data_IF_680847060787
#
_entry.id   IF_680847060787
#
_cell.length_a   1.000
_cell.length_b   1.000
_cell.length_c   1.000
_cell.angle_alpha   90.00
_cell.angle_beta   90.00
_cell.angle_gamma   90.00
#
_symmetry.space_group_name_H-M   'P 1'
#
loop_
_entity.id
_entity.type
_entity.pdbx_description
1 polymer ?
#
# COMPACT_ATOMS: atom_id res chain seq x y z
N UNK A 1 22.65 8.78 47.85
CA UNK A 1 21.57 8.99 47.00
C UNK A 1 20.76 7.86 47.92
N UNK A 2 19.99 7.93 48.63
CA UNK A 2 18.47 9.01 48.17
C UNK A 2 17.72 7.85 48.16
N UNK A 3 17.07 7.28 49.90
CA UNK A 3 15.35 7.40 49.82
C UNK A 3 14.61 6.50 49.43
N UNK A 4 13.34 5.89 49.90
CA UNK A 4 13.03 5.85 51.46
C UNK A 4 12.45 4.87 51.62
N UNK A 5 12.22 3.83 52.38
CA UNK A 5 10.91 3.28 53.25
C UNK A 5 10.19 3.45 53.90
N UNK A 6 8.81 3.22 53.37
CA UNK A 6 7.37 3.15 53.79
C UNK A 6 7.45 3.51 55.40
N UNK A 7 6.43 4.34 55.76
CA UNK A 7 5.72 4.05 56.91
C UNK A 7 4.62 3.01 56.73
N UNK A 8 4.61 2.15 57.93
CA UNK A 8 2.81 1.84 58.00
C UNK A 8 2.49 2.30 58.94
N UNK A 9 1.25 2.77 59.27
CA UNK A 9 -0.02 2.96 60.82
C UNK A 9 -1.01 2.19 60.18
N UNK A 10 -1.64 1.13 61.16
CA UNK A 10 -2.74 0.09 60.94
C UNK A 10 -3.85 1.24 60.74
N UNK A 11 -5.15 0.68 60.18
CA UNK A 11 -6.26 0.92 61.22
C UNK A 11 -7.50 -0.53 60.40
N UNK A 12 -8.04 -1.37 61.30
CA UNK A 12 -8.69 -2.08 61.21
C UNK A 12 -10.13 -1.96 61.45
N UNK A 13 -11.17 -2.50 60.79
CA UNK A 13 -12.52 -2.56 61.35
C UNK A 13 -13.60 -2.94 60.28
N UNK A 14 -14.49 -4.10 60.52
CA UNK A 14 -15.80 -4.03 59.75
C UNK A 14 -16.01 -5.86 59.61
N UNK A 15 -15.84 -6.54 61.18
CA UNK A 15 -17.27 -7.12 61.61
C UNK A 15 -18.29 -7.85 60.69
N UNK A 16 -18.61 -8.99 60.78
CA UNK A 16 -19.54 -9.60 60.38
C UNK A 16 -20.99 -10.12 61.06
N UNK A 17 -22.04 -9.59 60.37
CA UNK A 17 -23.44 -10.36 60.97
C UNK A 17 -23.67 -11.26 60.30
N UNK A 18 -24.25 -12.73 61.04
CA UNK A 18 -24.72 -13.69 60.47
C UNK A 18 -26.53 -13.23 60.70
N UNK A 19 -27.31 -13.30 60.10
CA UNK A 19 -29.06 -14.14 60.19
C UNK A 19 -29.50 -15.16 59.19
N UNK A 20 -30.39 -16.08 59.24
CA UNK A 20 -30.53 -17.77 58.99
C UNK A 20 -31.48 -17.39 57.85
N UNK A 21 -31.48 -18.69 57.21
CA UNK A 21 -32.67 -18.59 56.89
C UNK A 21 -33.57 -18.73 55.66
N UNK A 22 -33.43 -19.03 54.29
CA UNK A 22 -34.90 -19.52 53.33
C UNK A 22 -34.11 -20.20 52.38
N UNK A 23 -34.68 -21.08 52.41
CA UNK A 23 -34.55 -22.24 50.90
C UNK A 23 -35.43 -21.75 50.17
N UNK A 24 -34.73 -21.62 49.06
CA UNK A 24 -34.98 -21.35 47.56
C UNK A 24 -34.56 -21.92 46.39
N UNK A 25 -35.06 -22.29 45.00
CA UNK A 25 -33.92 -23.09 44.20
C UNK A 25 -33.53 -21.83 43.45
N UNK A 26 -33.28 -20.91 43.57
CA UNK A 26 -33.31 -19.59 42.64
C UNK A 26 -31.57 -19.53 42.53
N UNK A 27 -30.46 -20.23 43.05
CA UNK A 27 -29.39 -20.17 43.35
C UNK A 27 -28.74 -20.81 41.86
N UNK A 28 -29.49 -21.22 40.71
CA UNK A 28 -28.63 -21.90 39.66
C UNK A 28 -29.12 -21.13 38.42
N UNK A 29 -29.38 -19.80 39.00
CA UNK A 29 -30.04 -18.89 37.54
C UNK A 29 -28.81 -17.37 37.75
N UNK A 30 -28.17 -17.57 38.91
CA UNK A 30 -27.37 -16.36 39.14
C UNK A 30 -25.92 -16.69 38.85
N UNK A 31 -25.32 -17.84 38.80
CA UNK A 31 -24.02 -18.36 38.47
C UNK A 31 -23.87 -18.11 36.65
N UNK A 32 -24.58 -18.34 36.17
CA UNK A 32 -24.79 -18.32 34.54
C UNK A 32 -24.59 -17.31 33.98
N UNK A 33 -25.05 -16.26 34.54
CA UNK A 33 -24.77 -14.39 34.14
C UNK A 33 -23.73 -14.36 34.24
N UNK A 34 -23.03 -14.59 35.03
CA UNK A 34 -21.51 -14.46 35.21
C UNK A 34 -20.55 -15.16 34.62
N UNK A 35 -21.08 -16.39 34.48
CA UNK A 35 -19.66 -17.07 33.73
C UNK A 35 -20.06 -16.28 31.97
N UNK A 36 -21.23 -15.87 31.60
CA UNK A 36 -21.42 -15.69 30.30
C UNK A 36 -20.73 -13.99 29.66
N UNK A 37 -20.64 -13.05 30.65
CA UNK A 37 -19.67 -11.88 30.49
C UNK A 37 -18.59 -12.09 30.43
N UNK A 38 -17.71 -12.76 31.64
CA UNK A 38 -16.35 -13.13 31.47
C UNK A 38 -15.88 -13.76 30.04
N UNK A 39 -16.69 -14.92 29.81
CA UNK A 39 -16.80 -15.38 28.35
C UNK A 39 -16.67 -14.38 27.50
N UNK A 40 -17.73 -13.13 27.02
CA UNK A 40 -17.63 -11.95 26.37
C UNK A 40 -16.80 -11.51 26.42
N UNK A 41 -16.09 -10.74 27.83
CA UNK A 41 -14.89 -9.68 27.82
C UNK A 41 -13.62 -10.71 27.16
N UNK A 42 -13.59 -11.62 27.84
CA UNK A 42 -12.07 -12.54 27.10
C UNK A 42 -12.27 -12.78 25.59
N UNK A 43 -13.75 -12.92 24.66
CA UNK A 43 -13.83 -13.31 23.47
C UNK A 43 -13.30 -12.07 22.87
N UNK A 44 -13.87 -10.89 23.62
CA UNK A 44 -13.23 -9.57 22.79
C UNK A 44 -12.19 -8.60 22.94
N UNK A 45 -11.12 -9.32 24.08
CA UNK A 45 -9.82 -9.85 23.88
C UNK A 45 -9.07 -10.30 23.19
N UNK A 46 -9.38 -11.23 22.75
CA UNK A 46 -9.02 -12.29 21.69
C UNK A 46 -9.26 -11.55 20.40
N UNK A 47 -10.14 -10.91 20.10
CA UNK A 47 -10.72 -10.45 18.74
C UNK A 47 -10.02 -9.17 18.71
N UNK A 48 -9.50 -8.57 19.76
CA UNK A 48 -8.32 -7.51 19.60
C UNK A 48 -7.46 -7.58 19.26
N UNK A 49 -6.92 -8.74 19.74
CA UNK A 49 -5.49 -9.75 19.37
C UNK A 49 -5.14 -9.73 17.97
N UNK A 50 -6.48 -10.25 17.46
CA UNK A 50 -6.70 -10.65 15.87
C UNK A 50 -6.53 -9.43 14.90
N UNK A 51 -6.90 -8.36 15.32
CA UNK A 51 -7.20 -7.12 14.57
C UNK A 51 -5.67 -6.45 14.57
N UNK A 52 -4.34 -7.03 14.60
CA UNK A 52 -3.35 -5.86 14.90
C UNK A 52 -2.37 -6.62 13.97
N UNK A 53 -2.84 -7.72 13.07
CA UNK A 53 -1.81 -8.57 12.20
C UNK A 53 -2.35 -7.59 10.73
N UNK A 54 -1.86 -6.12 10.56
CA UNK A 54 -1.95 -6.36 9.48
C UNK A 54 -1.05 -5.10 9.05
N UNK A 55 0.31 -4.34 8.98
CA UNK A 55 0.34 -3.74 7.35
C UNK A 55 1.97 -4.60 6.96
N UNK A 56 2.16 -5.62 6.16
CA UNK A 56 3.71 -6.36 5.40
C UNK A 56 3.19 -6.09 4.12
N UNK A 57 3.03 -4.28 3.52
CA UNK A 57 3.69 -4.41 2.40
C UNK A 57 4.96 -3.72 2.07
N UNK A 58 6.02 -4.87 1.83
CA UNK A 58 7.47 -4.44 1.84
C UNK A 58 7.92 -3.19 0.67
N UNK A 59 7.06 -1.70 0.65
CA UNK A 59 7.89 -1.21 -0.82
C UNK A 59 9.28 -0.87 -0.47
N UNK A 60 9.90 -0.99 -1.28
CA UNK A 60 11.65 -0.52 -0.82
C UNK A 60 11.56 0.54 -1.86
N UNK A 61 11.15 1.31 -2.96
CA UNK A 61 10.76 2.56 -3.31
C UNK A 61 9.46 2.47 -3.85
N UNK A 62 8.98 4.10 -3.87
CA UNK A 62 7.49 4.82 -3.87
C UNK A 62 7.76 6.55 -3.91
N UNK A 63 7.66 6.59 -5.10
CA UNK A 63 7.76 7.97 -5.30
C UNK A 63 6.94 8.23 -7.20
N UNK A 64 5.81 9.83 -6.76
CA UNK A 64 5.18 10.49 -7.62
C UNK A 64 6.10 10.87 -7.93
N UNK A 65 5.61 12.07 -9.48
CA UNK A 65 6.21 13.46 -9.67
C UNK A 65 4.70 13.83 -10.42
N UNK A 66 3.97 14.91 -10.06
CA UNK A 66 3.01 15.90 -10.45
C UNK A 66 3.63 16.14 -11.91
N UNK A 67 2.66 16.01 -13.22
CA UNK A 67 2.35 16.03 -14.74
C UNK A 67 1.41 17.53 -15.09
N UNK A 68 0.94 17.90 -14.22
CA UNK A 68 -0.48 18.74 -14.63
C UNK A 68 0.31 19.98 -15.06
N UNK A 69 -0.41 20.94 -15.82
CA UNK A 69 -1.68 20.46 -16.43
C UNK A 69 -1.91 19.20 -17.19
N UNK A 70 -0.94 18.83 -17.69
CA UNK A 70 -0.85 18.11 -19.30
C UNK A 70 0.62 17.06 -19.43
N UNK A 71 0.94 16.37 -19.61
CA UNK A 71 1.91 15.15 -19.49
C UNK A 71 2.81 16.46 -21.04
N UNK A 72 3.96 16.69 -21.30
CA UNK A 72 4.19 16.76 -22.24
C UNK A 72 5.40 15.77 -22.57
N UNK A 73 5.10 15.36 -23.72
CA UNK A 73 6.20 14.31 -24.72
C UNK A 73 7.17 13.99 -24.83
N UNK A 74 8.25 15.34 -24.82
CA UNK A 74 9.29 15.21 -24.64
C UNK A 74 10.48 15.60 -23.12
N UNK A 75 9.25 15.73 -22.68
CA UNK A 75 9.42 15.44 -20.90
C UNK A 75 9.32 14.45 -20.28
N UNK A 76 10.68 13.78 -19.67
CA UNK A 76 10.40 12.60 -19.07
C UNK A 76 10.65 12.91 -17.85
N UNK A 77 10.02 12.04 -17.00
CA UNK A 77 9.88 11.77 -15.76
C UNK A 77 11.00 10.70 -15.17
N UNK A 78 12.10 11.62 -14.40
CA UNK A 78 13.34 10.54 -13.80
C UNK A 78 13.06 10.28 -12.51
N UNK A 79 13.34 8.94 -11.74
CA UNK A 79 13.88 8.63 -10.64
C UNK A 79 15.11 7.98 -10.81
N UNK A 80 15.98 8.46 -9.42
CA UNK A 80 16.78 8.02 -9.25
C UNK A 80 16.80 6.87 -8.04
N UNK A 81 17.35 6.33 -7.74
CA UNK A 81 17.17 5.06 -6.87
C UNK A 81 18.51 4.59 -6.48
N UNK A 82 18.83 4.01 -5.25
CA UNK A 82 20.10 2.49 -5.18
C UNK A 82 19.72 1.35 -4.90
N UNK A 83 20.23 0.60 -5.11
CA UNK A 83 19.84 -0.80 -4.88
C UNK A 83 21.30 -1.41 -4.28
N UNK A 84 20.99 -1.92 -2.83
CA UNK A 84 21.87 -2.53 -2.32
C UNK A 84 22.08 -4.28 -2.26
N UNK A 85 20.12 -4.95 -2.70
CA UNK A 85 20.37 -6.35 -2.68
C UNK A 85 20.26 -6.10 -3.53
N UNK A 86 21.21 -7.22 -4.17
CA UNK A 86 21.24 -8.04 -5.53
C UNK A 86 21.03 -9.48 -5.73
N UNK A 87 20.12 -10.01 -4.67
CA UNK A 87 19.42 -11.83 -5.05
C UNK A 87 18.38 -11.54 -4.66
N UNK A 88 17.54 -10.52 -3.98
CA UNK A 88 16.10 -11.10 -3.64
C UNK A 88 15.31 -10.49 -4.95
N UNK A 89 14.58 -11.52 -5.60
CA UNK A 89 13.18 -10.76 -6.27
C UNK A 89 12.66 -9.53 -5.55
N UNK A 90 12.63 -8.62 -6.92
CA UNK A 90 11.89 -7.52 -6.52
C UNK A 90 10.69 -7.18 -8.14
N UNK A 91 9.50 -6.82 -7.38
CA UNK A 91 8.58 -6.15 -8.31
C UNK A 91 8.49 -4.61 -8.64
N UNK A 92 8.39 -4.60 -10.38
CA UNK A 92 8.27 -3.18 -10.35
C UNK A 92 7.61 -2.65 -10.88
N UNK A 93 6.82 -1.35 -10.49
CA UNK A 93 5.62 -1.34 -10.81
C UNK A 93 5.91 0.65 -11.30
N UNK A 94 5.19 0.72 -12.41
CA UNK A 94 5.17 2.15 -13.07
C UNK A 94 3.11 2.60 -12.30
N UNK A 95 3.25 3.47 -11.90
CA UNK A 95 1.82 4.30 -11.78
C UNK A 95 1.37 5.01 -12.05
N UNK A 96 0.63 5.50 -12.24
CA UNK A 96 -0.16 6.69 -13.27
C UNK A 96 -1.63 6.67 -12.28
N UNK A 97 -1.41 8.35 -12.10
CA UNK A 97 -2.92 8.45 -11.79
C UNK A 97 -3.63 9.27 -12.68
N UNK A 98 -5.18 9.15 -12.77
CA UNK A 98 -5.97 9.83 -14.33
C UNK A 98 -6.85 10.35 -13.92
N UNK A 99 -7.60 12.06 -14.07
CA UNK A 99 -8.61 12.37 -13.88
C UNK A 99 -9.62 11.43 -15.36
N UNK A 100 -10.67 12.69 -14.49
CA UNK A 100 -12.29 12.50 -16.17
C UNK A 100 -11.64 12.86 -17.33
N UNK A 101 -10.39 13.90 -17.55
CA UNK A 101 -9.76 14.00 -18.83
C UNK A 101 -9.37 13.37 -19.63
N UNK A 102 -8.76 12.12 -19.38
CA UNK A 102 -7.97 10.94 -19.94
C UNK A 102 -8.88 10.09 -20.48
N UNK A 103 -8.85 10.41 -22.07
CA UNK A 103 -10.18 10.03 -22.98
C UNK A 103 -9.40 8.32 -23.83
N UNK A 104 -8.43 8.08 -23.31
CA UNK A 104 -8.06 7.18 -24.08
C UNK A 104 -8.05 5.73 -23.35
N UNK A 105 -8.13 4.59 -24.11
CA UNK A 105 -8.71 3.52 -23.32
C UNK A 105 -7.29 2.73 -23.27
N UNK A 106 -6.37 3.06 -23.64
CA UNK A 106 -4.97 2.71 -23.46
C UNK A 106 -3.89 3.16 -23.07
N UNK A 107 -2.65 3.18 -22.78
CA UNK A 107 -1.59 3.80 -22.61
C UNK A 107 -0.17 3.07 -22.94
N UNK A 108 0.81 4.10 -23.86
CA UNK A 108 1.76 3.72 -24.47
C UNK A 108 3.07 4.36 -23.47
N UNK A 109 3.81 4.02 -23.43
CA UNK A 109 4.97 4.58 -22.33
C UNK A 109 6.38 3.70 -22.86
N UNK A 110 7.43 4.97 -22.55
CA UNK A 110 8.69 4.58 -23.12
C UNK A 110 9.39 4.62 -21.69
N UNK A 111 10.07 3.71 -21.09
CA UNK A 111 10.80 3.63 -20.38
C UNK A 111 12.09 3.19 -19.95
N UNK A 112 13.14 3.64 -19.92
CA UNK A 112 14.58 3.86 -19.97
C UNK A 112 14.95 3.94 -18.43
N UNK A 113 15.63 2.23 -18.33
CA UNK A 113 16.47 2.02 -17.25
C UNK A 113 17.71 2.11 -17.14
N UNK A 114 18.51 2.86 -16.84
CA UNK A 114 20.27 2.77 -16.72
C UNK A 114 20.19 2.32 -15.33
N UNK A 115 21.59 1.28 -15.41
CA UNK A 115 22.25 0.36 -14.60
C UNK A 115 23.35 1.27 -14.15
N UNK A 116 24.00 0.79 -12.93
CA UNK A 116 25.33 1.46 -12.17
C UNK A 116 26.39 0.98 -13.07
N UNK A 117 26.77 -0.08 -13.95
CA UNK A 117 27.40 -0.57 -14.99
C UNK A 117 27.38 0.47 -16.20
N UNK A 118 26.68 1.34 -16.32
CA UNK A 118 25.97 2.29 -17.72
C UNK A 118 25.49 1.47 -18.65
N UNK A 119 24.90 0.46 -18.43
CA UNK A 119 23.82 -0.52 -19.24
C UNK A 119 22.72 0.23 -19.30
N UNK A 120 22.46 0.31 -20.71
CA UNK A 120 20.57 1.13 -20.95
C UNK A 120 19.83 0.21 -21.52
N UNK A 121 18.78 -0.21 -20.95
CA UNK A 121 17.54 -0.75 -21.24
C UNK A 121 16.23 0.04 -21.12
N UNK A 122 15.91 -0.39 -22.40
CA UNK A 122 14.45 0.33 -23.39
C UNK A 122 13.94 0.03 -23.40
N UNK A 123 12.52 -0.18 -22.93
CA UNK A 123 11.60 -0.81 -22.96
C UNK A 123 10.28 -0.16 -23.83
N UNK A 124 9.39 -0.08 -24.30
CA UNK A 124 8.26 0.33 -24.49
C UNK A 124 6.81 -0.86 -24.24
N UNK A 125 6.12 -0.40 -23.50
CA UNK A 125 5.33 -0.63 -22.37
C UNK A 125 3.70 -0.17 -23.38
N UNK A 126 2.90 -1.10 -23.39
CA UNK A 126 1.69 -0.94 -23.50
C UNK A 126 0.31 -1.30 -22.16
N UNK A 127 -0.32 -0.26 -21.82
CA UNK A 127 -1.65 -0.99 -21.44
C UNK A 127 -2.55 -0.91 -21.27
N UNK A 128 -3.71 -1.96 -21.06
CA UNK A 128 -5.00 -1.10 -21.29
C UNK A 128 -5.70 -0.12 -19.61
N UNK A 129 -6.15 0.63 -20.40
CA UNK A 129 -6.77 1.73 -18.84
C UNK A 129 -8.22 1.63 -18.90
N UNK A 130 -9.09 1.24 -20.00
CA UNK A 130 -10.20 1.31 -20.08
C UNK A 130 -10.76 -0.24 -20.44
N UNK A 131 -12.07 -1.08 -19.96
CA UNK A 131 -12.91 -1.70 -20.22
C UNK A 131 -13.37 -1.04 -21.65
N UNK A 132 -14.23 -2.36 -22.35
CA UNK A 132 -14.90 -2.25 -23.56
C UNK A 132 -16.29 -1.40 -23.56
N UNK A 133 -16.54 -1.24 -21.88
CA UNK A 133 -17.94 -0.62 -21.70
C UNK A 133 -17.73 0.89 -21.51
N UNK A 134 -16.31 1.38 -21.80
CA UNK A 134 -15.63 2.26 -21.29
C UNK A 134 -15.52 2.70 -20.04
N UNK A 135 -15.60 1.80 -19.04
CA UNK A 135 -15.24 2.22 -17.74
C UNK A 135 -13.82 2.62 -17.66
N UNK A 136 -13.16 2.99 -16.57
CA UNK A 136 -12.02 2.83 -16.51
C UNK A 136 -11.41 2.00 -14.93
N UNK A 137 -10.03 1.20 -15.94
CA UNK A 137 -9.66 0.56 -14.63
C UNK A 137 -9.06 0.95 -13.96
N UNK A 138 -8.24 0.24 -12.68
CA UNK A 138 -7.77 0.73 -11.66
C UNK A 138 -8.09 1.01 -10.62
N UNK A 139 -8.00 1.52 -9.39
CA UNK A 139 -8.43 1.82 -8.00
C UNK A 139 -8.78 3.30 -7.79
N UNK A 140 -9.56 3.53 -6.96
CA UNK A 140 -9.37 4.95 -6.64
C UNK A 140 -11.09 5.66 -7.29
N UNK A 141 -11.33 6.98 -6.57
CA UNK A 141 -12.44 7.20 -7.08
C UNK A 141 -13.34 7.47 -8.54
N UNK A 142 -14.67 8.18 -8.56
CA UNK A 142 -15.31 8.43 -9.63
C UNK A 142 -14.13 9.77 -10.64
N UNK A 143 -13.49 10.75 -9.65
CA UNK A 143 -12.95 11.67 -10.32
C UNK A 143 -11.32 11.40 -10.25
N UNK A 144 -10.94 10.61 -9.74
CA UNK A 144 -9.65 10.17 -10.02
C UNK A 144 -8.97 8.88 -9.75
N UNK A 145 -8.34 7.94 -10.57
CA UNK A 145 -8.25 6.39 -10.59
C UNK A 145 -6.18 6.69 -10.70
N UNK A 146 -6.09 5.63 -9.65
CA UNK A 146 -4.54 5.50 -9.42
C UNK A 146 -4.72 3.63 -10.37
N UNK A 147 -3.59 4.06 -11.36
CA UNK A 147 -3.70 2.29 -12.11
C UNK A 147 -1.95 2.13 -11.99
N UNK A 148 -1.84 0.91 -11.18
CA UNK A 148 -0.49 -0.07 -10.91
C UNK A 148 -0.23 -0.80 -11.59
N UNK A 149 0.77 -0.32 -12.95
CA UNK A 149 1.05 -1.47 -14.00
C UNK A 149 2.67 -1.97 -13.74
N UNK A 150 2.24 -3.19 -14.23
CA UNK A 150 3.73 -4.04 -14.43
C UNK A 150 4.93 -3.71 -15.28
N UNK A 151 5.92 -3.46 -15.01
CA UNK A 151 6.97 -2.99 -15.73
C UNK A 151 7.64 -4.19 -15.87
N UNK A 152 8.48 -4.93 -14.46
CA UNK A 152 9.02 -6.33 -14.43
C UNK A 152 8.75 -6.81 -13.28
N UNK A 153 9.00 -8.44 -12.99
CA UNK A 153 8.16 -9.26 -12.58
C UNK A 153 7.28 -9.97 -12.50
N UNK A 154 6.28 -9.61 -13.35
CA UNK A 154 5.64 -10.25 -13.60
C UNK A 154 5.33 -11.85 -14.51
N UNK A 155 5.79 -11.41 -15.50
CA UNK A 155 6.07 -13.11 -16.35
C UNK A 155 7.28 -13.99 -15.73
N UNK A 156 8.36 -13.26 -14.87
CA UNK A 156 9.41 -13.47 -14.72
C UNK A 156 10.08 -12.97 -13.57
N UNK A 157 10.59 -13.66 -12.49
CA UNK A 157 10.87 -12.93 -11.42
C UNK A 157 12.53 -11.93 -11.66
N UNK A 158 12.27 -10.92 -11.52
CA UNK A 158 13.20 -9.84 -11.74
C UNK A 158 14.44 -9.47 -10.38
N UNK A 159 15.75 -9.46 -10.32
CA UNK A 159 16.43 -9.35 -9.32
C UNK A 159 17.60 -8.24 -10.17
N UNK A 160 18.11 -7.57 -9.48
CA UNK A 160 18.90 -6.65 -9.74
C UNK A 160 20.05 -7.43 -9.45
N UNK A 161 20.66 -7.25 -10.73
CA UNK A 161 22.33 -8.12 -10.06
C UNK A 161 23.57 -6.96 -10.17
N UNK A 162 23.10 -6.02 -9.93
CA UNK A 162 24.19 -5.07 -9.68
C UNK A 162 23.95 -4.09 -8.49
N UNK A 163 24.72 -4.07 -7.48
CA UNK A 163 24.32 -3.05 -6.59
C UNK A 163 25.08 -1.75 -6.63
N UNK A 164 24.15 -0.63 -6.74
CA UNK A 164 24.56 0.98 -7.00
C UNK A 164 23.72 1.56 -7.27
N UNK A 165 23.74 2.83 -7.81
CA UNK A 165 22.58 3.83 -8.57
C UNK A 165 21.91 3.53 -9.59
N UNK A 166 20.85 3.70 -9.87
CA UNK A 166 20.03 3.52 -11.01
C UNK A 166 19.17 4.65 -11.30
N UNK A 167 19.17 4.75 -12.65
CA UNK A 167 18.08 5.81 -12.54
C UNK A 167 17.21 5.18 -13.94
N UNK A 168 15.77 5.63 -13.31
CA UNK A 168 14.73 5.28 -14.80
C UNK A 168 14.30 6.33 -15.21
N UNK A 169 13.90 6.50 -16.13
CA UNK A 169 13.40 7.79 -16.94
C UNK A 169 11.98 6.75 -17.88
N UNK A 170 11.03 7.71 -17.52
CA UNK A 170 9.70 7.20 -18.17
C UNK A 170 9.06 8.53 -19.15
N UNK A 171 8.36 8.80 -19.79
CA UNK A 171 7.83 8.84 -20.82
C UNK A 171 6.84 8.73 -21.73
N UNK A 172 5.99 8.77 -22.11
CA UNK A 172 5.07 8.33 -23.25
C UNK A 172 5.01 8.37 -24.32
N UNK A 173 4.24 7.98 -25.43
CA UNK A 173 4.67 7.17 -26.51
C UNK A 173 3.00 7.09 -27.31
N UNK A 174 2.26 8.09 -27.01
CA UNK A 174 0.94 8.38 -27.34
C UNK A 174 0.41 8.96 -28.59
N UNK A 175 -0.28 8.70 -29.69
CA UNK A 175 -0.48 9.20 -31.02
C UNK A 175 -1.88 9.26 -30.70
N UNK A 176 -2.18 10.53 -31.45
CA UNK A 176 -3.77 10.63 -31.75
C UNK A 176 -4.07 10.00 -33.30
N UNK A 177 -5.07 9.20 -33.32
CA UNK A 177 -5.46 8.81 -34.28
C UNK A 177 -6.33 10.07 -35.51
N UNK A 178 -5.50 9.44 -36.63
CA UNK A 178 -5.97 10.16 -37.53
C UNK A 178 -5.63 11.50 -37.98
N UNK A 179 -4.05 12.11 -37.06
CA UNK A 179 -3.32 12.75 -37.29
C UNK A 179 -1.95 12.04 -37.61
N UNK A 180 -0.91 12.54 -38.60
CA UNK A 180 0.25 12.15 -38.82
C UNK A 180 1.34 12.79 -37.40
N UNK A 181 1.02 13.97 -36.71
CA UNK A 181 1.21 14.52 -35.75
C UNK A 181 1.10 13.82 -34.45
N UNK A 182 2.30 13.19 -33.83
CA UNK A 182 2.31 13.07 -32.29
C UNK A 182 1.72 13.65 -31.22
N UNK A 183 0.78 12.98 -30.40
CA UNK A 183 0.34 13.56 -29.50
C UNK A 183 1.12 14.24 -28.80
N UNK A 184 1.65 15.91 -28.22
CA UNK A 184 2.92 16.52 -27.40
C UNK A 184 2.38 16.33 -26.08
N UNK A 185 0.97 16.64 -26.23
CA UNK A 185 0.43 16.72 -24.58
C UNK A 185 -0.48 16.16 -24.79
N UNK A 186 -0.34 14.96 -23.45
CA UNK A 186 -1.09 14.02 -22.90
C UNK A 186 -2.14 14.64 -21.85
N UNK A 187 -3.03 15.23 -22.36
CA UNK A 187 -3.98 15.57 -21.26
C UNK A 187 -4.93 14.15 -19.44
N UNK A 188 -5.05 14.50 -18.77
CA UNK A 188 -5.79 13.86 -18.15
C UNK A 188 -5.03 12.94 -17.23
N UNK A 189 -3.39 12.57 -17.39
CA UNK A 189 -2.67 12.02 -16.86
C UNK A 189 -2.42 12.94 -15.40
N UNK A 190 -2.48 12.93 -14.14
CA UNK A 190 -2.41 13.88 -13.17
C UNK A 190 -1.07 13.79 -12.43
N UNK A 191 -0.28 12.21 -12.00
CA UNK A 191 0.75 11.90 -11.87
C UNK A 191 1.13 10.95 -12.00
N UNK A 192 2.73 10.45 -12.59
CA UNK A 192 3.29 9.60 -13.10
C UNK A 192 4.05 8.94 -12.01
N UNK A 193 4.21 7.86 -11.75
CA UNK A 193 5.45 7.09 -10.01
C UNK A 193 5.53 5.86 -10.78
N UNK A 194 6.73 5.57 -9.94
CA UNK A 194 7.56 4.59 -10.20
C UNK A 194 7.44 3.52 -8.52
N UNK A 195 7.32 2.76 -8.50
CA UNK A 195 7.75 1.95 -6.97
C UNK A 195 7.95 0.53 -7.61
N UNK A 196 9.17 0.16 -5.95
CA UNK A 196 9.31 -1.12 -6.38
C UNK A 196 8.86 -1.86 -5.05
N UNK A 197 8.94 -3.06 -4.86
CA UNK A 197 7.98 -3.87 -4.43
C UNK A 197 8.48 -5.35 -3.86
N UNK A 198 8.95 -5.56 -2.80
CA UNK A 198 9.51 -7.16 -2.24
C UNK A 198 8.85 -8.25 -3.04
N UNK A 199 9.22 -8.90 -3.77
CA UNK A 199 8.06 -10.29 -3.55
C UNK A 199 8.53 -11.29 -2.71
N UNK A 200 7.26 -10.83 -2.00
CA UNK A 200 6.29 -11.67 -0.85
C UNK A 200 6.65 -13.13 -1.38
N UNK A 201 7.68 -13.87 -0.79
CA UNK A 201 8.04 -15.59 -1.06
C UNK A 201 7.23 -16.64 0.09
#
# INVERSE_FOLDING_TARGET
>A
MSFSTLTFINYNKGQYFDFPFLKTPYFKFFECQSYVAVWLKNLIYILFLFMVTSCNKSTIFDKYSSVKPFWDKDTSIVYDFRITDTVSPQNLFIKLRTNQSYKFSNVFLKVTLQYPNGKIQKDTLEYKMARPDGSMLGQGGMFLKEHKLWYKGHKNQFIFYESGKYNLSISHAMREQGNEVTLKMLEGVVDVGFSIESVDL
#
